data_IF_596065547621
#
_entry.id   IF_596065547621
#
_cell.length_a   1.000
_cell.length_b   1.000
_cell.length_c   1.000
_cell.angle_alpha   90.00
_cell.angle_beta   90.00
_cell.angle_gamma   90.00
#
_symmetry.space_group_name_H-M   'P 1'
#
loop_
_entity.id
_entity.type
_entity.pdbx_description
1 polymer ?
#
# COMPACT_ATOMS: atom_id res chain seq x y z
N UNK A 1 -0.60 -10.54 3.53
CA UNK A 1 -0.73 -9.92 2.30
C UNK A 1 -0.07 -9.43 1.58
N UNK A 2 1.05 -8.40 2.00
CA UNK A 2 2.21 -7.94 1.23
C UNK A 2 3.12 -8.88 0.68
N UNK A 3 3.66 -9.98 1.74
CA UNK A 3 4.38 -11.11 1.16
C UNK A 3 3.89 -12.37 -0.14
N UNK A 4 2.32 -12.17 0.00
CA UNK A 4 1.38 -12.67 -0.97
C UNK A 4 1.52 -12.30 -2.36
N UNK A 5 1.36 -10.54 -2.31
CA UNK A 5 1.84 -10.12 -3.47
C UNK A 5 3.10 -10.29 -3.98
N UNK A 6 4.57 -10.10 -3.00
CA UNK A 6 5.38 -10.71 -3.63
C UNK A 6 5.81 -11.34 -4.34
N UNK A 7 5.32 -12.90 -3.63
CA UNK A 7 5.44 -14.23 -3.80
C UNK A 7 4.48 -14.70 -5.06
N UNK A 8 3.47 -13.86 -5.74
CA UNK A 8 2.60 -14.03 -7.10
C UNK A 8 3.16 -13.35 -7.96
N UNK A 9 3.85 -11.93 -7.63
CA UNK A 9 4.29 -10.91 -8.73
C UNK A 9 5.98 -11.66 -9.09
N UNK A 10 6.56 -12.82 -8.28
CA UNK A 10 7.87 -13.23 -8.63
C UNK A 10 9.00 -12.40 -9.39
N UNK A 11 9.44 -12.99 -10.37
CA UNK A 11 10.30 -12.26 -11.23
C UNK A 11 9.90 -11.39 -12.28
N UNK A 12 8.61 -10.94 -11.85
CA UNK A 12 7.81 -9.41 -12.58
C UNK A 12 8.14 -8.16 -11.38
N UNK A 13 8.27 -8.50 -9.93
CA UNK A 13 8.77 -7.85 -9.24
C UNK A 13 9.94 -6.91 -9.30
N UNK A 14 10.02 -5.45 -9.88
CA UNK A 14 10.82 -4.65 -9.48
C UNK A 14 10.96 -3.39 -9.27
N UNK A 15 11.78 -3.63 -8.29
CA UNK A 15 11.98 -2.21 -7.07
C UNK A 15 11.95 -0.77 -7.97
N UNK A 16 12.73 -0.92 -9.09
CA UNK A 16 12.50 0.56 -10.50
C UNK A 16 11.35 0.00 -10.80
N UNK A 17 10.05 1.30 -11.43
CA UNK A 17 9.41 1.08 -12.13
C UNK A 17 9.76 0.99 -13.98
N UNK A 18 10.43 0.06 -14.28
CA UNK A 18 10.78 -0.23 -15.75
C UNK A 18 9.51 -1.12 -16.43
N UNK A 19 8.65 -0.38 -16.92
CA UNK A 19 8.31 -1.19 -18.05
C UNK A 19 9.25 -1.84 -18.83
N UNK A 20 9.47 -2.83 -18.49
CA UNK A 20 10.38 -4.04 -19.92
C UNK A 20 9.06 -4.45 -20.73
N UNK A 21 9.68 -4.48 -22.36
CA UNK A 21 8.51 -4.74 -23.47
C UNK A 21 7.80 -5.98 -22.66
N UNK A 22 8.27 -6.92 -21.97
CA UNK A 22 7.38 -8.22 -21.97
C UNK A 22 6.69 -8.42 -20.65
N UNK A 23 6.38 -7.25 -20.26
CA UNK A 23 5.29 -6.96 -18.93
C UNK A 23 4.73 -7.81 -19.15
N UNK A 24 4.03 -8.73 -18.76
CA UNK A 24 2.63 -9.42 -18.79
C UNK A 24 1.89 -8.65 -17.86
N UNK A 25 0.01 -9.04 -17.78
CA UNK A 25 -0.45 -8.57 -16.67
C UNK A 25 -0.62 -9.74 -16.18
N UNK A 26 0.31 -9.36 -14.65
CA UNK A 26 -0.38 -10.81 -13.47
C UNK A 26 -1.87 -10.42 -13.19
N UNK A 27 -2.68 -11.72 -13.67
CA UNK A 27 -4.39 -11.54 -13.41
C UNK A 27 -4.31 -12.50 -11.96
N UNK A 28 -3.25 -13.44 -11.38
CA UNK A 28 -3.79 -14.47 -10.69
C UNK A 28 -3.64 -13.98 -8.87
N UNK A 29 -4.31 -14.82 -8.26
CA UNK A 29 -4.05 -14.16 -7.00
C UNK A 29 -4.62 -13.15 -6.47
N UNK A 30 -4.09 -12.44 -5.64
CA UNK A 30 -4.75 -11.01 -4.66
C UNK A 30 -5.15 -10.08 -6.13
N UNK A 31 -4.26 -10.06 -7.60
CA UNK A 31 -4.39 -9.43 -8.19
C UNK A 31 -5.69 -9.61 -9.17
N UNK A 32 -6.66 -10.59 -8.82
CA UNK A 32 -8.02 -11.33 -9.36
C UNK A 32 -9.13 -10.30 -8.62
N UNK A 33 -9.17 -9.85 -7.25
CA UNK A 33 -9.85 -9.42 -6.37
C UNK A 33 -9.54 -7.62 -6.73
N UNK A 34 -8.56 -7.05 -6.49
CA UNK A 34 -8.13 -5.73 -6.19
C UNK A 34 -7.31 -5.54 -7.35
N UNK A 35 -6.95 -4.13 -8.21
CA UNK A 35 -6.10 -4.37 -8.78
C UNK A 35 -4.46 -4.08 -8.20
N UNK A 36 -4.64 -2.96 -6.76
CA UNK A 36 -3.59 -2.72 -6.03
C UNK A 36 -3.43 -3.66 -4.87
N UNK A 37 -3.43 -4.64 -4.50
CA UNK A 37 -3.61 -5.35 -3.38
C UNK A 37 -1.95 -5.35 -2.64
N UNK A 38 -1.35 -4.85 -2.68
CA UNK A 38 -0.07 -4.33 -2.09
C UNK A 38 -0.38 -2.98 -1.28
N UNK A 39 -1.22 -1.92 -1.62
CA UNK A 39 -1.86 -0.84 -0.91
C UNK A 39 -2.58 -0.70 0.16
N UNK A 40 -3.23 -2.10 0.10
CA UNK A 40 -4.11 -2.15 0.70
C UNK A 40 -3.48 -3.21 1.60
N UNK A 41 -2.61 -4.21 1.63
CA UNK A 41 -1.43 -4.33 2.83
C UNK A 41 -0.92 -2.98 3.70
N UNK A 42 -0.08 -2.15 2.92
CA UNK A 42 0.16 -0.78 3.55
C UNK A 42 -0.87 0.16 4.17
N UNK A 43 -2.08 0.31 3.76
CA UNK A 43 -3.25 0.88 4.67
C UNK A 43 -3.58 -0.12 5.43
N UNK A 44 -3.66 -1.32 5.66
CA UNK A 44 -3.77 -2.17 6.66
C UNK A 44 -2.46 -2.17 7.35
N UNK A 45 -1.60 -2.09 7.08
CA UNK A 45 0.35 -2.17 8.28
C UNK A 45 -0.22 -0.71 8.94
N UNK A 46 -0.47 0.22 8.14
CA UNK A 46 -0.68 1.70 8.34
C UNK A 46 -1.66 1.85 10.32
N UNK A 47 -2.84 1.33 9.66
CA UNK A 47 -4.52 0.92 10.96
C UNK A 47 -3.59 -0.08 12.27
N UNK A 48 -3.20 -0.46 11.69
CA UNK A 48 -2.32 -1.75 12.33
C UNK A 48 -1.14 -1.09 13.45
N UNK A 49 -0.55 0.13 13.02
CA UNK A 49 0.35 0.73 13.44
C UNK A 49 -0.16 1.22 14.55
N UNK A 50 -1.30 2.42 14.24
CA UNK A 50 -2.12 3.20 14.73
C UNK A 50 -2.48 2.53 16.26
N UNK A 51 -3.05 1.24 16.25
CA UNK A 51 -3.96 0.55 17.26
C UNK A 51 -2.83 0.30 18.11
N UNK A 52 -1.51 -0.28 17.65
CA UNK A 52 -0.67 -0.98 18.59
C UNK A 52 -0.32 -0.01 19.04
N UNK A 53 0.24 1.52 18.32
CA UNK A 53 1.02 2.39 19.29
C UNK A 53 0.15 3.52 19.84
N UNK A 54 -1.55 3.45 19.47
CA UNK A 54 -2.43 4.01 20.48
C UNK A 54 -2.58 3.15 21.68
N UNK A 55 -2.66 2.10 21.59
CA UNK A 55 -2.74 1.14 23.20
C UNK A 55 -2.23 1.27 24.22
N UNK A 56 -2.94 1.32 25.17
CA UNK A 56 -2.45 1.59 26.95
C UNK A 56 -1.65 0.66 27.13
N UNK A 57 -1.32 -0.50 26.54
CA UNK A 57 -0.49 -1.51 26.89
C UNK A 57 1.37 -0.98 25.93
N UNK A 58 1.03 -0.68 25.07
CA UNK A 58 2.44 0.01 24.20
C UNK A 58 3.45 0.49 24.91
N UNK A 59 4.19 -0.37 24.70
CA UNK A 59 5.43 0.08 25.16
C UNK A 59 6.35 1.41 25.14
N UNK A 60 5.75 1.93 23.94
CA UNK A 60 5.86 3.57 24.19
C UNK A 60 4.91 4.37 25.22
N UNK A 61 4.50 4.20 26.00
CA UNK A 61 3.64 4.58 26.59
C UNK A 61 4.28 4.13 28.15
N UNK A 62 5.12 2.51 27.97
CA UNK A 62 5.10 1.88 29.40
C UNK A 62 6.28 2.76 29.88
N UNK A 63 7.36 2.78 28.85
CA UNK A 63 8.60 2.96 28.80
C UNK A 63 9.08 4.25 29.78
N UNK A 64 8.27 5.65 29.93
CA UNK A 64 7.91 6.52 30.10
C UNK A 64 9.33 7.59 29.11
N UNK A 65 9.67 7.14 28.03
CA UNK A 65 10.07 7.86 26.80
C UNK A 65 9.29 8.95 26.62
N UNK A 66 7.62 8.88 26.98
CA UNK A 66 6.62 10.19 26.60
C UNK A 66 6.37 11.07 27.11
N UNK A 67 7.17 11.10 28.67
CA UNK A 67 7.32 11.44 30.08
C UNK A 67 7.96 13.25 29.18
N UNK A 68 8.88 13.12 28.77
CA UNK A 68 10.05 14.23 28.04
C UNK A 68 8.88 14.52 26.99
N UNK A 69 8.38 15.87 27.27
CA UNK A 69 7.91 16.48 26.95
C UNK A 69 8.39 16.99 24.92
N UNK A 70 9.39 17.18 25.01
CA UNK A 70 10.56 17.67 23.89
C UNK A 70 10.13 15.81 23.00
N UNK A 71 10.78 14.75 23.37
CA UNK A 71 10.47 13.21 22.57
C UNK A 71 9.01 13.08 22.60
N UNK A 72 8.30 13.47 22.91
CA UNK A 72 6.38 13.29 23.02
C UNK A 72 6.51 13.98 21.57
N UNK A 73 6.82 15.31 21.73
CA UNK A 73 6.34 15.78 20.48
C UNK A 73 6.44 15.54 19.07
N UNK A 74 7.86 15.00 19.39
CA UNK A 74 8.35 14.19 17.89
C UNK A 74 8.33 12.96 18.07
N UNK A 75 7.63 12.27 18.78
CA UNK A 75 7.42 10.92 18.48
C UNK A 75 5.78 11.33 18.35
N UNK A 76 4.88 11.58 18.04
CA UNK A 76 3.76 11.90 17.78
C UNK A 76 3.80 12.77 16.47
N UNK A 77 4.27 13.58 16.18
CA UNK A 77 4.65 14.44 15.47
C UNK A 77 4.98 13.13 14.03
N UNK A 78 6.47 12.91 14.24
CA UNK A 78 6.86 11.56 13.37
C UNK A 78 6.07 10.41 12.82
N UNK A 79 5.39 10.29 14.16
CA UNK A 79 4.26 8.77 13.69
C UNK A 79 2.53 9.35 13.10
N UNK A 80 2.45 10.91 13.03
CA UNK A 80 1.15 11.50 12.42
C UNK A 80 1.81 11.78 10.75
N UNK A 81 3.25 11.99 11.05
CA UNK A 81 3.36 12.31 9.59
C UNK A 81 3.45 10.85 8.67
N UNK A 82 4.52 10.11 9.57
CA UNK A 82 4.67 8.62 8.44
C UNK A 82 3.13 7.83 7.98
N UNK A 83 2.39 8.26 8.75
CA UNK A 83 0.98 7.49 8.54
C UNK A 83 0.08 8.14 7.72
N UNK A 84 0.09 9.95 7.63
CA UNK A 84 -0.44 10.62 6.57
C UNK A 84 0.49 10.57 5.27
N UNK A 85 1.29 9.97 5.45
CA UNK A 85 2.76 9.96 3.96
C UNK A 85 1.70 8.62 3.41
N UNK A 86 2.39 8.02 4.64
CA UNK A 86 1.85 6.13 4.00
C UNK A 86 0.18 6.33 2.96
N UNK A 87 -0.49 6.51 3.36
CA UNK A 87 -2.18 6.73 3.64
C UNK A 87 -2.08 7.61 1.92
N UNK A 88 -1.43 8.61 1.65
CA UNK A 88 -1.24 9.28 0.63
C UNK A 88 -1.15 8.72 -0.35
N UNK A 89 0.47 8.27 -0.18
CA UNK A 89 1.30 7.00 -1.03
C UNK A 89 0.21 6.26 -1.63
N UNK A 90 -0.73 5.67 -0.87
CA UNK A 90 -1.50 4.57 -1.11
C UNK A 90 -2.88 5.16 -1.62
N UNK A 91 -3.30 5.81 -1.53
CA UNK A 91 -4.17 6.66 -2.53
C UNK A 91 -3.75 7.05 -3.90
N UNK A 92 -2.93 7.85 -4.02
CA UNK A 92 -2.94 8.78 -4.88
C UNK A 92 -1.44 8.05 -5.95
N UNK A 93 -0.42 7.12 -5.50
CA UNK A 93 0.03 6.06 -6.22
C UNK A 93 -0.19 5.56 -7.18
N UNK A 94 -1.34 4.35 -6.89
CA UNK A 94 -1.68 3.95 -7.80
C UNK A 94 -2.97 4.36 -9.12
N UNK A 95 -3.48 5.43 -9.04
CA UNK A 95 -3.84 5.96 -9.94
C UNK A 95 -2.57 6.49 -10.70
N UNK A 96 -1.34 6.78 -10.65
CA UNK A 96 -0.49 7.06 -11.16
C UNK A 96 0.10 5.54 -12.06
N UNK A 97 0.44 4.79 -11.53
CA UNK A 97 0.57 3.45 -11.77
C UNK A 97 -0.51 3.02 -12.92
N UNK A 98 -1.74 2.67 -12.77
CA UNK A 98 -2.64 3.33 -13.27
C UNK A 98 -2.66 3.46 -14.51
N UNK A 99 -2.47 4.39 -14.95
CA UNK A 99 -2.27 5.33 -16.37
C UNK A 99 -0.87 4.99 -16.82
N UNK A 100 0.32 4.29 -15.97
CA UNK A 100 1.75 4.14 -16.69
C UNK A 100 1.51 2.36 -17.21
N UNK A 101 0.30 2.07 -16.99
CA UNK A 101 -0.35 0.43 -17.16
C UNK A 101 -1.35 0.51 -18.39
N UNK A 102 -1.76 1.81 -18.27
CA UNK A 102 -2.77 1.76 -19.41
C UNK A 102 -1.93 2.18 -20.41
N UNK A 103 -0.75 2.95 -20.63
CA UNK A 103 -0.40 3.44 -21.72
C UNK A 103 0.65 2.30 -22.45
N UNK A 104 1.13 1.44 -21.47
CA UNK A 104 2.00 0.32 -21.95
C UNK A 104 1.51 -0.54 -22.22
N UNK A 105 0.20 -1.57 -21.84
CA UNK A 105 -0.53 -2.47 -22.11
C UNK A 105 -2.09 -2.14 -23.17
N UNK A 106 -2.40 -0.59 -23.27
CA UNK A 106 -3.53 -0.17 -23.65
C UNK A 106 -4.49 -1.56 -23.42
N UNK A 107 -5.27 -1.68 -24.38
CA UNK A 107 -6.29 -2.72 -24.38
C UNK A 107 -6.30 -4.03 -23.42
N UNK A 108 -5.33 -4.86 -23.17
CA UNK A 108 -5.18 -5.70 -22.37
C UNK A 108 -5.56 -5.39 -21.07
N UNK A 109 -4.63 -4.11 -20.52
CA UNK A 109 -5.54 -3.48 -18.96
C UNK A 109 -6.51 -2.75 -18.79
N UNK A 110 -7.22 -2.30 -19.90
CA UNK A 110 -8.53 -1.97 -19.89
C UNK A 110 -9.68 -3.04 -19.99
N UNK A 111 -9.27 -4.23 -20.34
CA UNK A 111 -10.38 -5.58 -20.19
C UNK A 111 -9.84 -6.11 -19.50
N UNK A 112 -9.09 -6.22 -18.38
CA UNK A 112 -8.65 -6.68 -17.08
C UNK A 112 -9.15 -5.62 -15.77
N UNK A 113 -8.92 -4.34 -15.92
CA UNK A 113 -9.61 -3.22 -15.08
C UNK A 113 -11.27 -3.41 -15.34
N UNK A 114 -12.18 -3.88 -16.38
CA UNK A 114 -13.58 -3.78 -16.64
C UNK A 114 -13.46 -5.55 -15.83
N UNK A 115 -12.68 -6.42 -15.46
CA UNK A 115 -13.17 -7.38 -14.69
C UNK A 115 -12.92 -7.24 -13.24
N UNK A 116 -11.82 -6.38 -12.96
CA UNK A 116 -11.31 -6.27 -11.56
C UNK A 116 -11.59 -4.88 -11.40
N UNK A 117 -12.59 -4.13 -11.18
CA UNK A 117 -13.66 -2.96 -11.02
C UNK A 117 -12.91 -2.39 -9.89
N UNK A 118 -12.55 -3.24 -8.84
CA UNK A 118 -11.87 -2.51 -7.24
C UNK A 118 -10.51 -2.07 -7.26
N UNK A 119 -10.13 -0.70 -6.75
CA UNK A 119 -8.94 -0.56 -7.02
C UNK A 119 -7.72 -1.09 -5.50
N UNK A 120 -8.20 -0.46 -4.40
CA UNK A 120 -7.76 -0.92 -3.61
C UNK A 120 -8.76 -1.77 -2.22
N UNK A 121 -9.75 -1.12 -2.06
CA UNK A 121 -10.39 -2.08 -0.79
C UNK A 121 -11.64 -2.75 -1.34
N UNK A 122 -11.91 -3.97 -1.59
CA UNK A 122 -12.86 -4.94 -2.01
C UNK A 122 -13.94 -4.41 -1.75
N UNK A 123 -15.22 -3.65 -2.58
CA UNK A 123 -16.22 -2.99 -2.25
C UNK A 123 -16.61 -1.27 -1.79
N UNK A 124 -15.40 -0.77 -2.23
CA UNK A 124 -15.12 0.79 -1.91
C UNK A 124 -14.80 1.18 -3.82
N UNK A 125 -15.20 1.77 -3.84
CA UNK A 125 -15.09 2.57 -5.49
C UNK A 125 -14.07 3.50 -5.53
#
# INVERSE_FOLDING_TARGET
LRLYCILTLGKLWSYHLSVRKEHRLVTSGPYSVVRHPSYTGLLLQSAGAVIMYGSQGSWMRQSGILQVPFIKVLAVTGFFVSTTLCAWISINRPAVEDQMLQRALGKEWENWAKKVRYRLIPGVY
#
